data_IF_725897145205
#
_entry.id   IF_725897145205
#
_cell.length_a   1.000
_cell.length_b   1.000
_cell.length_c   1.000
_cell.angle_alpha   90.00
_cell.angle_beta   90.00
_cell.angle_gamma   90.00
#
_symmetry.space_group_name_H-M   'P 1'
#
loop_
_entity.id
_entity.type
_entity.pdbx_description
1 polymer ?
#
# COMPACT_ATOMS: atom_id res chain seq x y z
N UNK A 1 -22.94 12.35 7.16
CA UNK A 1 -21.81 13.49 6.93
C UNK A 1 -21.42 14.28 8.11
N UNK A 2 -19.85 14.10 8.24
CA UNK A 2 -19.34 15.30 9.08
C UNK A 2 -19.46 16.63 8.34
N UNK A 3 -19.84 18.00 8.99
CA UNK A 3 -20.00 19.55 8.36
C UNK A 3 -19.74 19.74 9.50
N UNK A 4 -18.63 20.86 9.29
CA UNK A 4 -17.79 21.78 9.88
C UNK A 4 -18.40 23.23 10.22
N UNK A 5 -19.76 23.65 9.59
CA UNK A 5 -20.30 24.94 9.51
C UNK A 5 -21.60 24.51 10.49
N UNK A 6 -22.12 22.79 10.82
CA UNK A 6 -22.48 23.00 11.93
C UNK A 6 -22.70 23.35 13.00
N UNK A 7 -23.98 23.87 13.57
CA UNK A 7 -24.03 24.31 15.13
C UNK A 7 -23.47 23.22 16.64
N UNK A 8 -23.77 21.64 15.78
CA UNK A 8 -23.43 20.60 16.19
C UNK A 8 -22.05 20.35 16.33
N UNK A 9 -21.03 20.32 18.00
CA UNK A 9 -19.64 20.11 17.56
C UNK A 9 -19.13 19.01 16.51
N UNK A 10 -17.84 18.96 15.96
CA UNK A 10 -17.78 17.66 15.42
C UNK A 10 -17.30 16.42 15.83
N UNK A 11 -17.06 16.83 17.32
CA UNK A 11 -16.86 15.86 18.37
C UNK A 11 -18.32 14.87 18.98
N UNK A 12 -19.37 15.81 18.89
CA UNK A 12 -20.86 14.99 18.73
C UNK A 12 -21.31 14.16 17.49
N UNK A 13 -21.05 15.10 16.31
CA UNK A 13 -21.44 14.22 15.18
C UNK A 13 -20.73 12.97 15.12
N UNK A 14 -19.14 13.14 15.06
CA UNK A 14 -18.53 11.49 15.22
C UNK A 14 -19.26 10.76 16.13
N UNK A 15 -19.52 11.32 17.60
CA UNK A 15 -20.20 10.07 18.53
C UNK A 15 -21.68 9.48 17.91
N UNK A 16 -22.11 10.13 17.04
CA UNK A 16 -24.06 10.09 17.24
C UNK A 16 -23.51 8.87 15.31
N UNK A 17 -22.38 8.99 14.62
CA UNK A 17 -22.14 8.63 13.37
C UNK A 17 -20.92 7.26 13.94
N UNK A 18 -20.90 7.30 15.00
CA UNK A 18 -20.13 5.84 15.00
C UNK A 18 -18.97 6.01 14.72
N UNK A 19 -18.00 7.24 14.15
CA UNK A 19 -16.51 7.80 13.87
C UNK A 19 -15.30 8.08 14.81
N UNK A 20 -14.35 7.35 13.94
CA UNK A 20 -13.15 8.12 14.62
C UNK A 20 -12.98 9.52 14.48
N UNK A 21 -13.11 10.43 15.38
CA UNK A 21 -12.11 11.86 15.22
C UNK A 21 -10.94 11.91 14.37
N UNK A 22 -10.00 11.25 14.45
CA UNK A 22 -8.89 11.24 14.06
C UNK A 22 -9.17 11.58 12.41
N UNK A 23 -9.63 10.32 12.17
CA UNK A 23 -10.08 10.18 10.37
C UNK A 23 -10.76 11.70 9.93
N UNK A 24 -11.01 12.42 10.74
CA UNK A 24 -12.11 13.59 9.92
C UNK A 24 -10.76 14.47 9.58
N UNK A 25 -10.17 14.69 9.96
CA UNK A 25 -8.72 15.35 9.78
C UNK A 25 -7.83 14.75 8.77
N UNK A 26 -7.60 13.56 8.41
CA UNK A 26 -6.69 12.99 7.69
C UNK A 26 -7.15 13.02 6.08
N UNK A 27 -6.55 13.89 5.51
CA UNK A 27 -6.65 14.24 3.98
C UNK A 27 -5.29 13.13 3.67
N UNK A 28 -5.97 12.82 2.43
CA UNK A 28 -5.69 11.10 1.86
C UNK A 28 -4.38 11.71 1.42
N UNK A 29 -2.96 10.95 1.52
CA UNK A 29 -1.78 11.47 0.91
C UNK A 29 -1.83 10.81 -0.44
N UNK A 30 -1.50 11.68 -1.68
CA UNK A 30 -1.89 11.03 -3.06
C UNK A 30 -0.41 10.26 -2.80
N UNK A 31 -0.27 9.38 -3.77
CA UNK A 31 1.26 8.71 -4.58
C UNK A 31 2.04 9.14 -5.15
N UNK A 32 3.17 9.05 -4.92
CA UNK A 32 4.24 10.36 -5.67
C UNK A 32 4.35 9.64 -7.06
N UNK A 33 5.08 10.36 -8.12
CA UNK A 33 4.92 9.72 -9.27
C UNK A 33 6.51 8.79 -8.82
N UNK A 34 7.15 9.01 -8.23
CA UNK A 34 8.00 8.00 -7.99
C UNK A 34 7.57 6.45 -7.36
N UNK A 35 6.52 6.58 -6.78
CA UNK A 35 5.86 5.75 -5.68
C UNK A 35 5.26 4.77 -7.09
N UNK A 36 4.65 5.62 -8.31
CA UNK A 36 3.64 4.73 -9.58
C UNK A 36 4.86 4.03 -9.85
N UNK A 37 5.67 4.94 -10.26
CA UNK A 37 6.91 4.18 -11.35
C UNK A 37 7.61 2.84 -10.48
N UNK A 38 7.53 2.79 -9.25
CA UNK A 38 8.24 1.59 -8.55
C UNK A 38 6.96 0.78 -8.29
N UNK A 39 5.63 0.96 -8.81
CA UNK A 39 4.70 0.14 -8.82
C UNK A 39 4.73 -0.87 -9.86
N UNK A 40 5.03 0.32 -10.86
CA UNK A 40 4.66 -0.47 -11.96
C UNK A 40 6.04 -1.69 -12.70
N UNK A 41 7.00 -1.50 -12.14
CA UNK A 41 7.86 -2.04 -11.77
C UNK A 41 7.94 -3.52 -11.42
N UNK A 42 7.56 -3.24 -10.20
CA UNK A 42 6.93 -4.32 -8.81
C UNK A 42 5.70 -4.90 -9.91
N UNK A 43 4.96 -4.34 -10.61
CA UNK A 43 3.91 -5.08 -11.57
C UNK A 43 4.79 -6.34 -12.37
N UNK A 44 5.34 -5.47 -12.99
CA UNK A 44 6.23 -5.78 -14.30
C UNK A 44 7.33 -7.49 -13.98
N UNK A 45 7.86 -7.31 -13.02
CA UNK A 45 8.41 -8.11 -11.76
C UNK A 45 7.43 -9.84 -11.62
N UNK A 46 6.49 -9.28 -10.98
CA UNK A 46 5.31 -9.49 -10.32
C UNK A 46 4.56 -10.37 -11.58
N UNK A 47 4.57 -10.24 -12.75
CA UNK A 47 3.73 -10.52 -13.97
C UNK A 47 4.87 -11.80 -14.52
N UNK A 48 5.89 -11.10 -14.29
CA UNK A 48 7.20 -12.63 -14.82
C UNK A 48 7.12 -13.72 -14.24
N UNK A 49 7.46 -13.08 -12.36
CA UNK A 49 7.76 -14.25 -11.60
C UNK A 49 6.82 -13.92 -10.59
N UNK A 50 5.82 -14.12 -10.41
CA UNK A 50 4.55 -14.23 -9.44
C UNK A 50 4.70 -14.89 -8.64
N UNK A 51 6.31 -15.63 -7.78
CA UNK A 51 6.39 -16.74 -6.51
C UNK A 51 7.61 -15.30 -5.97
N UNK A 52 7.77 -14.24 -6.60
CA UNK A 52 9.05 -13.33 -6.06
C UNK A 52 8.11 -12.59 -4.89
N UNK A 53 8.49 -12.63 -3.71
CA UNK A 53 8.48 -11.87 -2.63
C UNK A 53 9.16 -10.57 -2.08
N UNK A 54 9.06 -9.55 -1.55
CA UNK A 54 10.00 -8.48 -1.42
C UNK A 54 11.02 -8.31 -1.30
N UNK A 55 11.60 -9.27 -0.82
CA UNK A 55 12.89 -9.50 -0.84
C UNK A 55 13.78 -9.93 -1.96
N UNK A 56 13.07 -10.50 -2.86
CA UNK A 56 13.88 -11.07 -4.50
C UNK A 56 13.34 -9.85 -4.96
N UNK A 57 12.36 -9.41 -4.80
CA UNK A 57 12.24 -7.77 -5.75
C UNK A 57 12.94 -6.82 -5.85
N UNK A 58 13.40 -6.48 -4.34
CA UNK A 58 14.41 -5.57 -4.24
C UNK A 58 15.70 -5.95 -5.02
N UNK A 59 16.21 -7.44 -4.36
CA UNK A 59 17.21 -7.70 -5.15
C UNK A 59 17.26 -7.34 -6.55
N UNK A 60 16.53 -7.56 -7.80
CA UNK A 60 16.21 -7.30 -9.01
C UNK A 60 16.16 -5.76 -9.22
N UNK A 61 15.49 -5.28 -8.19
CA UNK A 61 14.96 -3.67 -8.72
C UNK A 61 16.77 -3.05 -8.10
N UNK A 62 17.89 -3.26 -7.27
CA UNK A 62 18.96 -3.33 -6.94
C UNK A 62 19.50 -2.78 -8.27
N UNK A 63 19.98 -4.22 -9.44
CA UNK A 63 20.21 -4.68 -10.04
C UNK A 63 19.84 -4.02 -11.57
N UNK A 64 18.57 -3.65 -11.54
CA UNK A 64 18.06 -2.23 -12.07
C UNK A 64 18.91 -0.61 -12.49
N UNK A 65 19.55 -0.64 -11.08
CA UNK A 65 19.72 0.69 -10.55
C UNK A 65 19.25 1.50 -9.73
N UNK A 66 17.89 0.53 -9.62
CA UNK A 66 16.94 1.45 -8.49
C UNK A 66 17.62 0.95 -6.47
N UNK A 67 17.39 2.28 -5.95
CA UNK A 67 17.23 2.38 -4.11
C UNK A 67 16.60 2.33 -4.34
N UNK A 68 16.11 0.91 -3.45
CA UNK A 68 14.84 0.87 -2.63
C UNK A 68 14.76 0.19 -1.54
N UNK A 69 14.10 0.35 -0.43
CA UNK A 69 13.99 -0.42 0.91
C UNK A 69 13.17 -1.63 0.70
N UNK A 70 13.16 -2.82 1.65
CA UNK A 70 12.12 -3.68 1.28
C UNK A 70 11.13 -3.55 2.12
N UNK A 71 10.92 -2.49 3.33
CA UNK A 71 9.98 -2.37 3.76
C UNK A 71 8.66 -1.42 2.96
N UNK A 72 9.60 -0.24 1.82
CA UNK A 72 9.05 0.36 1.42
C UNK A 72 7.73 -0.52 -0.12
N UNK A 73 8.91 -1.40 -0.98
CA UNK A 73 8.59 -2.52 -1.34
C UNK A 73 7.55 -3.17 -0.99
N UNK A 74 7.02 -3.43 0.21
CA UNK A 74 6.46 -4.77 0.87
C UNK A 74 4.92 -3.92 1.22
N UNK A 75 5.31 -2.33 1.18
CA UNK A 75 4.02 -1.31 1.50
C UNK A 75 3.16 -1.02 0.23
N UNK A 76 3.87 -1.21 -0.91
CA UNK A 76 3.48 -0.92 -2.19
C UNK A 76 3.09 -2.18 -2.88
N UNK A 77 3.72 -3.52 -2.68
CA UNK A 77 2.93 -4.74 -2.95
C UNK A 77 1.75 -5.05 -1.97
N UNK A 78 1.16 -4.59 -0.60
CA UNK A 78 0.65 -4.68 0.05
C UNK A 78 -0.62 -3.46 -0.82
N UNK A 79 -0.52 -2.31 -1.40
CA UNK A 79 -1.31 -1.41 -1.65
C UNK A 79 -1.78 -1.58 -2.71
N UNK A 80 -1.36 -2.28 -3.92
CA UNK A 80 -1.67 -3.17 -5.07
C UNK A 80 -2.16 -4.38 -4.93
N UNK A 81 -2.37 -5.08 -3.38
CA UNK A 81 -2.98 -6.69 -3.62
C UNK A 81 -1.89 -7.58 -4.22
N UNK A 82 -0.20 -7.43 -4.46
CA UNK A 82 0.28 -8.13 -4.46
C UNK A 82 0.54 -9.06 -3.68
N UNK A 83 1.11 -10.74 -3.91
CA UNK A 83 1.26 -11.60 -2.67
C UNK A 83 2.37 -12.64 -3.82
N UNK A 84 3.70 -12.65 -3.24
CA UNK A 84 4.25 -13.63 -3.79
C UNK A 84 2.96 -15.36 -3.84
N UNK A 85 3.16 -16.10 -4.57
CA UNK A 85 2.49 -16.78 -4.90
C UNK A 85 3.56 -18.20 -4.61
N UNK A 86 3.53 -18.95 -3.65
CA UNK A 86 3.93 -20.13 -3.33
C UNK A 86 3.68 -21.44 -3.96
N UNK A 87 4.64 -22.13 -5.04
CA UNK A 87 3.69 -23.15 -4.77
C UNK A 87 3.85 -24.47 -3.56
N UNK A 88 2.55 -24.55 -3.49
CA UNK A 88 2.18 -25.84 -2.70
C UNK A 88 3.53 -27.35 -2.66
N UNK A 89 3.78 -27.42 -1.41
CA UNK A 89 4.80 -28.59 -1.26
C UNK A 89 3.92 -29.47 -1.70
N UNK A 90 4.76 -30.75 -2.52
CA UNK A 90 3.49 -32.21 -2.64
C UNK A 90 3.55 -32.47 -1.40
N UNK A 91 2.45 -33.39 -1.09
CA UNK A 91 2.25 -34.04 0.33
C UNK A 91 2.39 -35.27 0.13
N UNK A 92 3.73 -35.47 0.91
CA UNK A 92 4.05 -37.17 1.33
C UNK A 92 2.52 -37.69 1.92
#
# INVERSE_FOLDING_TARGET
>A
MINKEHPLPITKQCNILNLCRSGIYYKPIPLSDKDKELMRMIDEIHLEEPHLGARSIKSILIRKGCKVGRIHIRTLMRKMGIKAIYKKPPSS
#
